data_IF_192842318588
#
_entry.id   IF_192842318588
#
_cell.length_a   1.000
_cell.length_b   1.000
_cell.length_c   1.000
_cell.angle_alpha   90.00
_cell.angle_beta   90.00
_cell.angle_gamma   90.00
#
_symmetry.space_group_name_H-M   'P 1'
#
loop_
_entity.id
_entity.type
_entity.pdbx_description
1 polymer ?
#
# COMPACT_ATOMS: atom_id res chain seq x y z
N UNK A 1 -23.19 -1.57 21.28
CA UNK A 1 -23.24 -1.58 18.93
C UNK A 1 -21.98 -1.63 18.20
N UNK A 2 -22.27 -2.79 17.35
CA UNK A 2 -21.30 -3.14 16.57
C UNK A 2 -20.50 -2.09 15.35
N UNK A 3 -19.34 -1.67 15.61
CA UNK A 3 -18.69 -1.18 14.45
C UNK A 3 -18.17 -2.19 13.65
N UNK A 4 -19.05 -1.49 12.27
CA UNK A 4 -18.20 -2.37 10.94
C UNK A 4 -17.29 -1.66 10.27
N UNK A 5 -16.22 -2.20 9.81
CA UNK A 5 -15.29 -1.09 9.16
C UNK A 5 -15.68 -1.77 7.97
N UNK A 6 -14.63 -0.89 7.01
CA UNK A 6 -14.81 -0.72 5.21
C UNK A 6 -13.85 -0.47 4.61
N UNK A 7 -13.14 -1.09 3.38
CA UNK A 7 -12.41 -0.98 2.88
C UNK A 7 -12.56 0.60 1.83
N UNK A 8 -11.86 1.29 1.97
CA UNK A 8 -11.72 2.57 1.15
C UNK A 8 -11.30 2.16 -0.19
N UNK A 9 -11.73 2.30 -1.86
CA UNK A 9 -11.60 1.55 -2.69
C UNK A 9 -10.95 2.86 -3.37
N UNK A 10 -10.73 2.83 -4.31
CA UNK A 10 -10.73 3.52 -5.73
C UNK A 10 -11.21 3.77 -6.44
N UNK A 11 -11.72 5.10 -6.68
CA UNK A 11 -13.24 5.32 -7.88
C UNK A 11 -13.29 4.56 -8.90
N UNK A 12 -12.94 3.56 -9.30
CA UNK A 12 -13.12 2.21 -10.33
C UNK A 12 -14.03 1.31 -9.66
N UNK A 13 -13.53 1.18 -8.08
CA UNK A 13 -14.53 0.10 -7.74
C UNK A 13 -15.59 0.91 -7.65
N UNK A 14 -16.61 -0.32 -7.43
CA UNK A 14 -18.32 -0.19 -7.18
C UNK A 14 -18.34 -0.32 -5.72
N UNK A 15 -19.31 0.98 -5.26
CA UNK A 15 -19.57 0.99 -3.61
C UNK A 15 -20.45 -0.48 -3.25
N UNK A 16 -20.45 -0.91 -2.37
CA UNK A 16 -21.08 -1.69 -1.64
C UNK A 16 -20.93 -1.89 0.05
N UNK A 17 -21.34 -3.26 0.15
CA UNK A 17 -21.61 -3.53 1.76
C UNK A 17 -19.81 -3.44 2.30
N UNK A 18 -18.71 -3.57 1.66
CA UNK A 18 -17.37 -4.06 2.33
C UNK A 18 -16.79 -2.44 2.07
N UNK A 19 -16.90 -2.38 0.55
CA UNK A 19 -16.03 -1.11 -0.12
C UNK A 19 -16.49 0.11 0.03
N UNK A 20 -16.37 1.16 0.20
CA UNK A 20 -16.40 2.69 0.11
C UNK A 20 -15.50 3.50 -0.86
N UNK A 21 -16.05 4.53 -1.84
CA UNK A 21 -15.00 5.33 -2.48
C UNK A 21 -15.70 6.73 -2.39
N UNK A 22 -14.51 7.66 -2.42
CA UNK A 22 -14.57 9.31 -2.55
C UNK A 22 -16.07 9.53 -3.21
N UNK A 23 -16.63 10.48 -2.71
CA UNK A 23 -17.82 11.08 -3.39
C UNK A 23 -17.39 11.74 -4.76
N UNK A 24 -18.54 11.42 -5.15
CA UNK A 24 -18.66 11.88 -6.60
C UNK A 24 -19.47 13.23 -6.95
N UNK A 25 -18.86 14.27 -7.55
CA UNK A 25 -19.98 15.27 -8.61
C UNK A 25 -18.94 16.72 -8.62
N UNK A 26 -20.11 17.59 -9.18
CA UNK A 26 -19.96 18.64 -9.70
C UNK A 26 -19.53 19.85 -8.51
N UNK A 27 -20.27 19.74 -7.25
CA UNK A 27 -20.31 20.47 -5.92
C UNK A 27 -20.60 19.49 -5.25
N UNK A 28 -19.45 19.06 -4.26
CA UNK A 28 -19.19 18.64 -2.55
C UNK A 28 -19.81 19.42 -2.06
N UNK A 29 -20.18 18.81 -0.92
CA UNK A 29 -20.28 19.91 0.34
C UNK A 29 -19.17 20.00 1.48
N UNK A 30 -19.06 20.58 1.97
CA UNK A 30 -17.95 20.80 3.12
C UNK A 30 -17.04 19.22 3.61
N UNK A 31 -18.10 18.81 4.19
CA UNK A 31 -17.98 17.46 4.51
C UNK A 31 -17.52 16.61 3.79
N UNK A 32 -18.00 16.10 2.76
CA UNK A 32 -17.51 15.16 1.54
C UNK A 32 -16.11 15.21 0.93
N UNK A 33 -15.44 17.21 0.68
CA UNK A 33 -14.59 17.48 0.65
C UNK A 33 -13.63 17.43 1.35
N UNK A 34 -14.01 17.42 2.46
CA UNK A 34 -12.90 17.11 3.23
C UNK A 34 -12.72 15.59 4.01
N UNK A 35 -14.00 14.69 3.68
CA UNK A 35 -13.12 13.09 3.38
C UNK A 35 -12.96 12.78 2.49
N UNK A 36 -13.18 13.17 1.03
CA UNK A 36 -12.56 12.88 0.28
C UNK A 36 -10.70 13.53 0.24
N UNK A 37 -10.63 14.63 1.16
CA UNK A 37 -9.24 15.19 0.93
C UNK A 37 -8.56 14.40 2.30
N UNK A 38 -8.62 13.68 2.88
CA UNK A 38 -7.82 13.11 4.07
C UNK A 38 -8.29 11.74 3.34
N UNK A 39 -9.43 11.18 2.81
CA UNK A 39 -9.21 9.64 2.09
C UNK A 39 -8.10 9.28 0.36
N UNK A 40 -7.93 10.82 -0.03
CA UNK A 40 -6.87 10.84 -0.79
C UNK A 40 -5.41 10.74 -0.26
N UNK A 41 -5.52 11.58 0.63
CA UNK A 41 -3.92 11.69 1.20
C UNK A 41 -3.78 10.27 1.74
N UNK A 42 -4.46 9.71 1.98
CA UNK A 42 -3.53 8.02 2.55
C UNK A 42 -3.56 7.47 1.36
N UNK A 43 -4.49 7.36 0.53
CA UNK A 43 -4.34 6.77 -1.23
C UNK A 43 -3.21 7.36 -1.46
N UNK A 44 -2.49 8.49 -1.41
CA UNK A 44 -1.26 8.46 -2.03
C UNK A 44 0.26 7.99 -1.04
N UNK A 45 -0.30 7.48 0.32
CA UNK A 45 0.86 6.46 0.82
C UNK A 45 1.05 5.50 0.73
N UNK A 46 -0.02 4.52 -0.41
CA UNK A 46 -0.34 3.46 -0.89
C UNK A 46 0.82 3.28 -2.28
N UNK A 47 0.37 4.81 -3.06
CA UNK A 47 1.26 5.05 -4.04
C UNK A 47 2.97 4.73 -3.79
N UNK A 48 2.92 5.76 -2.61
CA UNK A 48 4.62 5.62 -1.88
C UNK A 48 5.23 4.21 -2.15
N UNK A 49 4.36 3.56 -1.44
CA UNK A 49 4.61 2.08 -1.24
C UNK A 49 5.41 1.34 -2.41
N UNK A 50 4.50 1.68 -3.50
CA UNK A 50 4.56 0.81 -4.89
C UNK A 50 6.05 1.89 -5.20
N UNK A 51 5.99 3.26 -5.11
CA UNK A 51 7.67 3.82 -5.95
C UNK A 51 8.56 3.11 -5.26
N UNK A 52 8.71 2.64 -3.37
CA UNK A 52 9.92 2.40 -2.80
C UNK A 52 9.89 0.78 -3.41
N UNK A 53 9.09 -0.11 -3.43
CA UNK A 53 9.33 -1.44 -3.87
C UNK A 53 9.97 -1.06 -5.50
N UNK A 54 9.55 -0.62 -6.24
CA UNK A 54 9.85 -0.19 -8.10
C UNK A 54 11.69 0.31 -7.68
N UNK A 55 11.30 1.55 -6.66
CA UNK A 55 13.02 2.14 -6.15
C UNK A 55 14.32 0.91 -6.37
N UNK A 56 13.56 0.27 -5.29
CA UNK A 56 15.00 -0.89 -4.93
C UNK A 56 14.91 -2.02 -5.46
N UNK A 57 13.77 -2.73 -6.43
CA UNK A 57 14.05 -3.77 -7.12
C UNK A 57 13.56 -3.32 -8.92
N UNK A 58 14.83 -2.84 -9.67
CA UNK A 58 14.22 -2.72 -10.80
C UNK A 58 14.19 -3.83 -11.58
N UNK A 59 13.98 -4.80 -11.29
CA UNK A 59 13.39 -5.92 -11.80
C UNK A 59 12.52 -6.24 -12.30
N UNK A 60 11.46 -5.49 -11.64
CA UNK A 60 9.89 -5.24 -10.98
C UNK A 60 9.31 -4.20 -12.30
N UNK A 61 9.89 -3.65 -13.02
CA UNK A 61 9.78 -2.71 -13.81
C UNK A 61 10.69 -2.95 -15.04
N UNK A 62 10.95 -4.42 -14.88
CA UNK A 62 11.93 -4.21 -16.84
C UNK A 62 11.23 -4.88 -17.48
N UNK A 63 10.39 -4.12 -18.50
CA UNK A 63 9.59 -4.02 -19.47
C UNK A 63 9.60 -5.03 -20.62
N UNK A 64 11.14 -5.90 -20.63
CA UNK A 64 11.46 -6.63 -21.47
C UNK A 64 11.42 -8.03 -20.64
N UNK A 65 11.40 -8.24 -19.41
CA UNK A 65 11.16 -9.17 -18.51
C UNK A 65 9.91 -9.17 -17.83
N UNK A 66 9.15 -8.59 -18.07
CA UNK A 66 8.08 -8.39 -17.30
C UNK A 66 6.68 -8.28 -18.29
N UNK A 67 6.72 -9.93 -18.92
CA UNK A 67 5.53 -10.11 -19.61
C UNK A 67 4.34 -11.41 -19.04
N UNK A 68 3.16 -11.00 -19.07
CA UNK A 68 2.11 -11.67 -18.72
C UNK A 68 2.18 -13.01 -19.30
N UNK A 69 2.10 -13.96 -18.51
CA UNK A 69 2.02 -15.23 -19.01
C UNK A 69 3.58 -16.21 -19.47
N UNK A 70 4.49 -14.82 -19.60
CA UNK A 70 6.02 -15.65 -19.82
C UNK A 70 6.70 -15.76 -18.90
N UNK A 71 6.20 -14.73 -18.01
CA UNK A 71 7.19 -14.67 -16.78
C UNK A 71 6.39 -15.13 -15.19
N UNK A 72 7.11 -15.06 -14.06
CA UNK A 72 6.40 -14.96 -13.09
C UNK A 72 6.29 -13.77 -11.92
N UNK A 73 5.23 -12.59 -13.18
CA UNK A 73 5.64 -11.33 -12.85
C UNK A 73 4.48 -11.27 -11.23
N UNK A 74 3.71 -12.16 -11.08
CA UNK A 74 3.22 -11.85 -9.05
C UNK A 74 3.92 -12.42 -8.24
N UNK A 75 4.72 -13.48 -8.87
CA UNK A 75 5.83 -14.46 -7.61
C UNK A 75 6.74 -13.02 -7.83
N UNK A 76 7.43 -12.67 -8.58
CA UNK A 76 8.30 -11.12 -8.74
C UNK A 76 8.49 -10.14 -7.55
N UNK A 77 6.94 -9.85 -8.22
CA UNK A 77 6.75 -8.62 -7.16
C UNK A 77 6.24 -8.73 -5.50
N UNK A 78 5.68 -10.26 -5.32
CA UNK A 78 5.46 -10.43 -4.00
C UNK A 78 7.00 -10.71 -3.34
N UNK A 79 7.58 -11.31 -4.02
CA UNK A 79 9.30 -11.40 -3.69
C UNK A 79 9.46 -9.82 -3.32
N UNK A 80 9.65 -8.91 -4.20
CA UNK A 80 10.13 -8.45 -3.87
C UNK A 80 9.29 -6.93 -2.30
N UNK A 81 8.02 -7.22 -2.29
CA UNK A 81 7.50 -6.75 -1.57
C UNK A 81 8.11 -7.29 -0.13
N UNK A 82 8.14 -8.47 -0.11
CA UNK A 82 8.98 -9.19 1.39
C UNK A 82 10.23 -8.44 1.41
N UNK A 83 10.91 -8.59 0.45
CA UNK A 83 12.54 -7.80 1.02
C UNK A 83 12.42 -6.51 0.83
N UNK A 84 11.01 -5.69 0.61
CA UNK A 84 11.30 -4.36 0.70
C UNK A 84 11.04 -4.09 2.37
N UNK A 85 10.01 -5.10 2.77
CA UNK A 85 9.54 -4.89 4.32
C UNK A 85 10.88 -5.23 5.02
N UNK A 86 11.43 -6.09 4.71
CA UNK A 86 12.40 -6.66 5.62
C UNK A 86 13.80 -5.32 5.54
N UNK A 87 13.69 -4.10 4.39
CA UNK A 87 14.72 -3.51 4.13
C UNK A 87 14.07 -2.45 4.91
N UNK A 88 12.60 -2.10 4.88
CA UNK A 88 12.09 -1.12 6.00
C UNK A 88 12.39 -1.19 6.96
N UNK A 89 12.42 -2.55 8.11
CA UNK A 89 12.50 -2.99 9.59
C UNK A 89 14.25 -2.81 9.56
N UNK A 90 15.32 -3.11 8.53
CA UNK A 90 16.65 -2.88 8.84
C UNK A 90 16.94 -1.53 8.59
N UNK A 91 16.10 -0.35 8.24
CA UNK A 91 16.07 0.74 7.80
C UNK A 91 15.21 1.72 9.09
N UNK A 92 14.77 0.84 9.97
CA UNK A 92 13.84 1.14 11.49
C UNK A 92 13.01 2.81 10.61
N UNK A 93 12.36 2.13 9.24
CA UNK A 93 11.34 3.16 8.82
C UNK A 93 11.58 3.20 6.82
N UNK A 94 10.35 4.11 7.23
CA UNK A 94 10.74 4.68 5.37
C UNK A 94 9.82 6.01 5.55
N UNK A 95 9.18 6.64 4.55
CA UNK A 95 8.46 8.02 4.42
C UNK A 95 6.86 7.53 4.95
N UNK A 96 6.27 6.26 4.53
CA UNK A 96 5.01 6.22 4.73
C UNK A 96 5.01 5.49 6.51
N UNK A 97 5.97 4.75 7.07
CA UNK A 97 6.00 4.32 8.17
C UNK A 97 6.00 6.07 9.20
N UNK A 98 6.98 6.82 8.90
CA UNK A 98 6.57 8.16 9.30
C UNK A 98 5.49 8.88 9.21
N UNK A 99 5.38 8.87 7.87
CA UNK A 99 3.56 9.52 7.87
C UNK A 99 2.44 8.92 8.68
N UNK A 100 2.25 7.56 9.02
CA UNK A 100 1.65 6.84 9.78
C UNK A 100 1.58 6.85 12.00
N UNK A 101 3.09 7.81 11.78
CA UNK A 101 3.67 7.26 12.90
C UNK A 101 4.06 6.22 13.63
N UNK A 102 4.50 4.92 12.85
CA UNK A 102 4.34 3.85 13.30
C UNK A 102 5.62 3.20 12.71
N UNK A 103 6.31 2.81 14.02
CA UNK A 103 7.66 2.02 14.10
C UNK A 103 7.62 0.74 13.60
N UNK A 104 8.49 0.40 12.36
CA UNK A 104 8.63 -0.86 12.17
C UNK A 104 8.91 -1.72 13.18
N UNK A 105 8.61 -3.08 12.72
CA UNK A 105 9.67 -4.17 13.12
C UNK A 105 10.49 -4.25 13.33
N UNK A 106 11.16 -5.53 14.45
CA UNK A 106 12.81 -5.60 13.68
C UNK A 106 12.62 -6.76 12.49
N UNK A 107 13.80 -6.90 11.97
CA UNK A 107 13.45 -7.91 10.76
C UNK A 107 13.39 -9.42 11.41
N UNK A 108 14.12 -9.56 12.48
CA UNK A 108 13.50 -11.12 13.28
C UNK A 108 11.76 -11.23 13.48
N UNK A 109 11.42 -10.09 14.13
CA UNK A 109 9.82 -9.75 14.55
C UNK A 109 9.19 -10.12 12.99
N UNK A 110 9.11 -9.33 12.11
CA UNK A 110 8.77 -9.17 10.65
C UNK A 110 8.82 -10.83 9.96
N UNK A 111 10.17 -11.48 10.10
CA UNK A 111 10.38 -13.07 9.23
C UNK A 111 9.90 -14.14 10.47
N UNK A 112 9.32 -13.85 11.66
CA UNK A 112 8.90 -14.78 12.98
C UNK A 112 10.22 -15.83 13.04
N UNK A 113 11.17 -15.42 13.04
CA UNK A 113 12.42 -16.56 13.43
C UNK A 113 12.21 -16.71 15.15
N UNK A 114 12.16 -17.68 15.38
CA UNK A 114 12.47 -18.39 16.74
C UNK A 114 14.10 -18.41 16.87
N UNK A 115 13.81 -17.86 18.19
CA UNK A 115 15.33 -17.70 19.19
C UNK A 115 15.62 -18.76 19.36
N UNK A 116 16.55 -19.20 18.59
CA UNK A 116 17.31 -20.64 19.14
C UNK A 116 18.05 -20.59 19.94
#
# INVERSE_FOLDING_TARGET
>A
GDVRYVIYGDPAYGINDVIVCGFKGARLDEYQAEFNRQMSSVRVSVEWGFGVVRNLWTFVDYKNGQKLWLQAVGVQYAVAVILTNIHTCMKRGNQISSYFGVMPPTAEEYLHVKST
#
